data_IF_354169057170
#
_entry.id   IF_354169057170
#
_cell.length_a   1.000
_cell.length_b   1.000
_cell.length_c   1.000
_cell.angle_alpha   90.00
_cell.angle_beta   90.00
_cell.angle_gamma   90.00
#
_symmetry.space_group_name_H-M   'P 1'
#
loop_
_entity.id
_entity.type
_entity.pdbx_description
1 polymer ?
#
# COMPACT_ATOMS: atom_id res chain seq x y z
N UNK A 1 2.69 -7.79 -21.66
CA UNK A 1 3.75 -7.08 -20.40
C UNK A 1 2.75 -6.40 -19.95
N UNK A 2 1.34 -5.74 -19.64
CA UNK A 2 0.63 -5.26 -18.74
C UNK A 2 0.16 -6.71 -17.70
N UNK A 3 0.22 -7.21 -17.87
CA UNK A 3 -0.62 -8.64 -16.67
C UNK A 3 0.58 -8.52 -15.94
N UNK A 4 1.93 -8.71 -15.91
CA UNK A 4 2.48 -9.46 -14.52
C UNK A 4 3.23 -8.55 -14.09
N UNK A 5 2.71 -7.07 -14.05
CA UNK A 5 3.61 -6.11 -13.03
C UNK A 5 2.53 -5.66 -11.70
N UNK A 6 1.02 -6.02 -12.48
CA UNK A 6 0.20 -6.20 -11.58
C UNK A 6 0.37 -7.08 -10.48
N UNK A 7 1.34 -8.43 -10.67
CA UNK A 7 0.99 -9.53 -9.66
C UNK A 7 2.64 -9.59 -9.11
N UNK A 8 3.44 -8.64 -9.02
CA UNK A 8 4.71 -8.51 -8.60
C UNK A 8 4.45 -7.90 -7.19
N UNK A 9 3.41 -6.66 -6.97
CA UNK A 9 3.23 -6.03 -6.13
C UNK A 9 2.96 -7.00 -4.97
N UNK A 10 1.82 -7.65 -5.47
CA UNK A 10 0.84 -9.10 -4.59
C UNK A 10 2.38 -9.91 -3.95
N UNK A 11 2.92 -10.58 -5.25
CA UNK A 11 3.54 -11.41 -4.80
C UNK A 11 4.92 -11.11 -4.05
N UNK A 12 5.32 -9.78 -3.66
CA UNK A 12 6.19 -9.20 -2.89
C UNK A 12 5.78 -8.93 -1.43
N UNK A 13 4.38 -8.59 -1.76
CA UNK A 13 3.43 -8.55 -0.30
C UNK A 13 3.47 -9.46 0.07
N UNK A 14 2.91 -11.00 -0.31
CA UNK A 14 2.89 -12.07 0.44
C UNK A 14 3.73 -13.03 1.02
N UNK A 15 5.24 -12.60 0.17
CA UNK A 15 6.65 -12.93 0.61
C UNK A 15 6.84 -12.59 1.70
N UNK A 16 6.55 -11.36 1.89
CA UNK A 16 6.81 -10.24 2.87
C UNK A 16 5.99 -10.76 4.60
N UNK A 17 4.64 -10.68 4.05
CA UNK A 17 3.74 -11.62 4.92
C UNK A 17 4.24 -12.79 5.42
N UNK A 18 4.66 -13.86 4.74
CA UNK A 18 4.75 -15.34 4.98
C UNK A 18 6.00 -15.18 5.60
N UNK A 19 7.14 -14.46 5.32
CA UNK A 19 8.51 -14.13 6.00
C UNK A 19 8.29 -13.51 7.38
N UNK A 20 7.15 -12.28 7.64
CA UNK A 20 6.96 -11.91 8.35
C UNK A 20 6.25 -13.00 9.94
N UNK A 21 5.05 -13.53 9.20
CA UNK A 21 4.84 -14.50 10.40
C UNK A 21 5.58 -15.71 11.17
N UNK A 22 6.53 -16.08 10.08
CA UNK A 22 7.25 -17.21 10.24
C UNK A 22 8.40 -16.18 10.87
N UNK A 23 9.11 -15.46 10.97
CA UNK A 23 10.18 -14.51 11.69
C UNK A 23 9.14 -14.66 13.63
N UNK A 24 7.89 -14.00 13.55
CA UNK A 24 7.07 -14.03 14.32
C UNK A 24 6.88 -14.89 15.39
N UNK A 25 6.26 -15.94 14.47
CA UNK A 25 5.89 -17.78 15.23
C UNK A 25 7.36 -18.23 15.64
N UNK A 26 8.64 -18.11 14.99
CA UNK A 26 10.08 -18.66 15.32
C UNK A 26 10.39 -17.55 16.39
N UNK A 27 9.80 -16.77 16.85
CA UNK A 27 10.82 -15.61 17.80
C UNK A 27 9.70 -15.94 19.49
N UNK A 28 7.97 -16.14 19.10
CA UNK A 28 7.59 -16.60 20.08
C UNK A 28 8.07 -17.92 20.86
N UNK A 29 8.72 -19.33 19.46
CA UNK A 29 8.81 -20.33 20.24
C UNK A 29 9.99 -20.52 20.96
N UNK A 30 11.18 -19.07 20.26
CA UNK A 30 12.65 -19.50 20.91
C UNK A 30 12.30 -18.79 22.01
N UNK A 31 11.27 -17.34 22.68
CA UNK A 31 11.14 -16.89 23.81
C UNK A 31 10.64 -17.79 24.96
N UNK A 32 9.92 -18.55 24.75
CA UNK A 32 9.05 -19.58 25.66
C UNK A 32 9.33 -20.92 25.37
N UNK A 33 10.24 -21.45 24.38
CA UNK A 33 10.72 -23.05 24.71
C UNK A 33 11.94 -22.86 24.87
N UNK A 34 13.03 -21.89 24.44
CA UNK A 34 14.33 -21.80 24.77
C UNK A 34 14.68 -20.78 25.46
N UNK A 35 13.97 -19.93 26.46
CA UNK A 35 14.16 -18.76 26.95
C UNK A 35 15.07 -17.85 26.23
N UNK A 36 15.09 -17.87 25.00
CA UNK A 36 16.33 -17.25 24.20
C UNK A 36 15.36 -16.27 22.90
N UNK A 37 15.05 -14.96 23.75
CA UNK A 37 14.63 -14.12 22.44
C UNK A 37 15.56 -13.79 21.24
N UNK A 38 14.87 -13.67 19.94
CA UNK A 38 15.47 -13.33 19.09
C UNK A 38 14.99 -11.49 18.45
N UNK A 39 16.12 -10.71 19.23
CA UNK A 39 15.49 -9.81 19.08
C UNK A 39 15.72 -9.08 17.94
N UNK A 40 16.91 -9.26 16.97
CA UNK A 40 16.19 -9.07 15.32
C UNK A 40 15.39 -9.15 14.80
N UNK A 41 14.61 -10.66 14.72
CA UNK A 41 13.51 -10.91 14.46
C UNK A 41 12.51 -10.36 14.53
N UNK A 42 12.37 -9.49 15.73
CA UNK A 42 11.18 -8.34 16.46
C UNK A 42 11.21 -7.31 15.80
N UNK A 43 12.38 -7.08 15.33
CA UNK A 43 13.10 -5.94 14.79
C UNK A 43 12.46 -5.85 13.03
N UNK A 44 12.70 -7.45 12.31
CA UNK A 44 12.63 -7.35 11.17
C UNK A 44 11.03 -7.26 10.76
N UNK A 45 10.50 -8.02 11.53
CA UNK A 45 8.84 -8.20 11.74
C UNK A 45 8.24 -7.03 11.07
N UNK A 46 8.74 -5.65 12.50
CA UNK A 46 8.07 -4.88 12.34
C UNK A 46 8.58 -3.73 11.04
N UNK A 47 9.12 -4.25 10.05
CA UNK A 47 9.93 -3.39 9.15
C UNK A 47 9.27 -4.23 7.96
N UNK A 48 9.08 -5.72 8.10
CA UNK A 48 8.28 -6.08 7.10
C UNK A 48 6.96 -6.12 7.02
N UNK A 49 6.46 -5.77 8.31
CA UNK A 49 5.09 -5.31 8.12
C UNK A 49 4.86 -3.67 7.57
N UNK A 50 5.28 -2.90 7.74
CA UNK A 50 5.87 -1.74 6.76
C UNK A 50 5.27 -1.75 5.18
N UNK A 51 6.38 -3.00 4.65
CA UNK A 51 6.29 -3.19 3.44
C UNK A 51 5.03 -4.03 3.33
N UNK A 52 4.58 -4.75 4.00
CA UNK A 52 3.21 -5.35 3.39
C UNK A 52 2.06 -4.17 3.36
N UNK A 53 1.97 -3.74 4.28
CA UNK A 53 0.56 -2.92 4.37
C UNK A 53 0.77 -1.89 3.20
N UNK A 54 2.08 -1.69 3.08
CA UNK A 54 2.09 -0.02 1.95
C UNK A 54 1.91 -0.95 0.33
N UNK A 55 2.82 -2.43 0.17
CA UNK A 55 1.78 -2.59 -1.04
C UNK A 55 1.14 -3.37 -0.91
N UNK A 56 0.21 -4.06 0.40
CA UNK A 56 -1.03 -4.24 0.08
C UNK A 56 -1.66 -3.11 -0.16
N UNK A 57 -1.70 -1.97 -0.09
CA UNK A 57 -2.81 -0.86 -0.30
C UNK A 57 -2.51 -0.83 -2.03
N UNK A 58 -1.50 -0.56 -2.54
CA UNK A 58 -1.47 -0.60 -3.42
C UNK A 58 -2.03 -1.57 -4.42
N UNK A 59 -1.94 -2.88 -3.95
CA UNK A 59 -2.49 -3.90 -4.55
C UNK A 59 -4.01 -3.94 -4.41
N UNK A 60 -4.36 -3.29 -3.24
CA UNK A 60 -6.52 -3.20 -2.70
C UNK A 60 -6.39 -1.79 -3.72
N UNK A 61 -5.69 -1.25 -4.14
CA UNK A 61 -6.81 0.05 -4.17
C UNK A 61 -6.62 -0.34 -6.37
N UNK A 62 -5.62 -1.03 -6.57
CA UNK A 62 -5.81 -2.03 -7.79
C UNK A 62 -6.68 -2.56 -8.44
N UNK A 63 -6.88 -3.44 -7.78
CA UNK A 63 -8.37 -4.45 -7.11
C UNK A 63 -9.77 -4.02 -7.31
N UNK A 64 -9.76 -3.19 -5.67
CA UNK A 64 -11.00 -3.02 -5.46
C UNK A 64 -11.65 -1.67 -5.46
N UNK A 65 -10.99 -0.74 -6.11
CA UNK A 65 -11.81 0.71 -6.21
C UNK A 65 -12.84 0.77 -6.90
N UNK A 66 -13.05 -0.08 -7.76
CA UNK A 66 -14.57 -0.08 -8.66
C UNK A 66 -15.64 -1.05 -7.32
N UNK A 67 -15.47 -1.57 -6.86
CA UNK A 67 -16.26 -2.49 -6.26
C UNK A 67 -16.62 -1.87 -5.08
N UNK A 68 -16.32 -1.55 -4.06
CA UNK A 68 -17.14 -0.53 -3.00
C UNK A 68 -17.15 0.57 -3.47
N UNK A 69 -16.88 1.21 -4.10
CA UNK A 69 -17.47 2.96 -4.90
C UNK A 69 -18.63 1.97 -5.21
N UNK A 70 -18.79 1.51 -6.29
CA UNK A 70 -20.15 0.74 -6.85
C UNK A 70 -21.05 0.34 -5.91
N UNK A 71 -20.57 -0.44 -5.31
CA UNK A 71 -21.61 -0.85 -4.11
C UNK A 71 -22.34 -0.08 -3.41
N UNK A 72 -21.59 0.82 -2.53
CA UNK A 72 -21.99 1.99 -2.22
C UNK A 72 -22.63 2.90 -2.48
N UNK A 73 -22.53 3.36 -3.66
CA UNK A 73 -23.02 4.62 -4.47
C UNK A 73 -23.74 4.14 -5.52
N UNK A 74 -24.15 2.83 -5.67
CA UNK A 74 -24.78 2.22 -6.52
C UNK A 74 -26.58 2.96 -6.20
N UNK A 75 -27.00 2.78 -4.97
CA UNK A 75 -28.12 3.06 -4.86
C UNK A 75 -28.65 4.85 -4.62
N UNK A 76 -27.05 5.70 -5.25
CA UNK A 76 -27.56 6.98 -5.01
C UNK A 76 -27.81 7.49 -6.69
N UNK A 77 -28.95 8.64 -6.80
CA UNK A 77 -29.07 9.54 -7.96
C UNK A 77 -27.65 9.39 -8.85
N UNK A 78 -27.73 9.22 -9.96
CA UNK A 78 -26.55 9.54 -11.31
C UNK A 78 -25.35 10.55 -11.07
N UNK A 79 -26.16 11.70 -10.73
CA UNK A 79 -25.41 13.23 -10.18
C UNK A 79 -24.97 13.38 -9.08
N UNK A 80 -26.05 12.76 -7.67
CA UNK A 80 -25.01 12.46 -6.32
C UNK A 80 -23.45 11.99 -6.59
N UNK A 81 -24.06 10.12 -7.50
CA UNK A 81 -22.46 9.68 -7.62
C UNK A 81 -22.01 10.12 -8.14
N UNK A 82 -21.76 10.62 -8.79
CA UNK A 82 -20.74 11.94 -9.86
C UNK A 82 -19.63 12.43 -8.62
N UNK A 83 -20.36 13.53 -8.12
CA UNK A 83 -19.65 14.51 -7.40
C UNK A 83 -19.70 13.33 -6.51
N UNK A 84 -20.10 12.42 -5.62
CA UNK A 84 -19.16 12.16 -4.37
C UNK A 84 -17.97 11.33 -4.66
N UNK A 85 -17.86 10.41 -5.61
CA UNK A 85 -16.79 9.61 -6.59
C UNK A 85 -15.68 11.11 -6.53
N UNK A 86 -16.27 12.00 -7.47
CA UNK A 86 -14.95 13.16 -7.85
C UNK A 86 -14.64 13.72 -6.19
N UNK A 87 -15.27 13.71 -5.24
CA UNK A 87 -15.05 14.38 -3.85
C UNK A 87 -13.95 13.17 -3.20
N UNK A 88 -14.13 12.00 -2.94
CA UNK A 88 -13.80 10.87 -2.70
C UNK A 88 -11.84 10.65 -3.75
N UNK A 89 -12.59 11.07 -5.03
CA UNK A 89 -11.05 11.21 -5.34
C UNK A 89 -9.84 12.24 -5.55
N UNK A 90 -10.29 12.94 -5.39
CA UNK A 90 -9.42 14.57 -4.72
C UNK A 90 -8.95 14.23 -3.53
N UNK A 91 -9.84 13.66 -2.60
CA UNK A 91 -9.36 13.43 -1.32
C UNK A 91 -8.46 12.80 -0.83
N UNK A 92 -8.57 11.25 -1.74
CA UNK A 92 -7.49 10.15 -1.57
C UNK A 92 -6.07 10.89 -2.67
N UNK A 93 -6.08 11.75 -3.31
CA UNK A 93 -5.28 12.35 -4.55
C UNK A 93 -4.35 13.53 -3.09
N UNK A 94 -5.22 14.53 -2.82
CA UNK A 94 -4.50 15.62 -1.64
C UNK A 94 -4.03 14.04 -0.12
N UNK A 95 -4.65 13.37 0.41
CA UNK A 95 -3.65 12.25 1.08
C UNK A 95 -2.63 11.98 0.56
N UNK A 96 -2.15 11.25 -0.47
CA UNK A 96 -1.57 10.66 -1.29
C UNK A 96 -0.21 11.80 -1.77
N UNK A 97 -0.27 13.18 -1.83
CA UNK A 97 0.47 13.96 -2.22
C UNK A 97 1.29 14.61 -0.73
N UNK A 98 0.28 14.83 0.36
CA UNK A 98 0.84 14.55 1.54
C UNK A 98 1.46 13.82 2.11
N UNK A 99 1.34 12.25 1.91
CA UNK A 99 2.27 11.06 2.05
C UNK A 99 3.54 11.26 1.63
N UNK A 100 3.86 11.64 -0.01
CA UNK A 100 5.08 11.65 -0.47
C UNK A 100 5.44 12.85 -0.14
N UNK A 101 5.49 14.50 0.13
CA UNK A 101 6.02 14.88 1.01
C UNK A 101 6.41 14.04 1.94
N UNK A 102 5.77 14.08 3.00
CA UNK A 102 6.09 13.57 4.34
C UNK A 102 6.78 12.38 4.44
N UNK A 103 6.28 11.63 3.68
CA UNK A 103 7.05 10.64 3.67
C UNK A 103 8.46 10.46 3.17
N UNK A 104 9.03 11.67 2.47
CA UNK A 104 10.09 12.21 1.87
C UNK A 104 10.90 12.90 2.40
N UNK A 105 10.63 13.66 3.38
CA UNK A 105 11.04 13.89 4.66
C UNK A 105 11.80 13.33 5.51
N UNK A 106 10.73 12.55 6.08
CA UNK A 106 10.60 11.41 7.19
C UNK A 106 12.06 10.29 6.30
N UNK A 107 11.90 9.89 5.86
CA UNK A 107 12.90 9.28 4.98
C UNK A 107 13.93 10.19 4.57
N UNK A 108 14.50 11.15 4.21
CA UNK A 108 15.69 11.50 4.20
C UNK A 108 16.42 12.12 5.64
N UNK A 109 15.31 12.10 6.43
CA UNK A 109 15.47 12.75 8.26
C UNK A 109 16.47 10.84 8.42
N UNK A 110 15.88 10.19 8.51
CA UNK A 110 16.02 8.80 9.06
C UNK A 110 17.52 7.99 8.53
N UNK A 111 18.73 8.63 9.00
CA UNK A 111 19.90 7.79 8.34
C UNK A 111 20.76 7.49 9.31
N UNK A 112 20.03 7.27 10.89
CA UNK A 112 20.56 6.31 12.20
C UNK A 112 20.11 4.81 11.12
N UNK A 113 21.29 3.53 11.54
CA UNK A 113 20.98 2.89 11.06
C UNK A 113 20.17 1.97 12.57
N UNK A 114 19.41 0.89 11.98
CA UNK A 114 18.40 0.00 13.16
C UNK A 114 19.23 -0.32 14.39
N UNK A 115 18.65 -0.07 15.27
CA UNK A 115 19.44 -1.06 16.47
C UNK A 115 20.03 -2.08 16.63
N UNK A 116 19.38 -3.26 16.11
CA UNK A 116 20.18 -4.95 15.81
C UNK A 116 20.29 -5.17 14.46
N UNK A 117 19.81 -4.50 13.77
CA UNK A 117 20.41 -5.16 12.22
C UNK A 117 21.49 -4.12 11.64
N UNK A 118 21.61 -3.06 11.79
CA UNK A 118 22.17 -2.26 11.34
C UNK A 118 21.55 -1.68 9.76
N UNK A 119 20.95 -2.31 9.99
CA UNK A 119 20.37 -1.94 8.53
C UNK A 119 19.77 -0.03 7.96
N UNK A 120 20.39 0.36 7.29
CA UNK A 120 19.65 2.09 7.35
C UNK A 120 18.24 2.51 7.14
N UNK A 121 17.72 3.22 7.81
CA UNK A 121 16.04 3.05 8.63
C UNK A 121 15.98 3.65 7.11
N UNK A 122 16.44 4.40 6.48
CA UNK A 122 15.78 4.82 4.86
C UNK A 122 15.39 4.08 3.81
N UNK A 123 16.46 2.61 4.04
CA UNK A 123 15.28 1.77 3.45
C UNK A 123 14.06 1.19 3.76
N UNK A 124 13.43 1.17 4.71
CA UNK A 124 12.44 0.87 5.61
C UNK A 124 11.43 1.81 5.01
N UNK A 125 11.91 2.79 5.28
CA UNK A 125 10.51 4.02 4.86
C UNK A 125 10.73 4.73 3.12
N UNK A 126 11.82 4.18 2.76
CA UNK A 126 11.03 4.80 0.99
C UNK A 126 10.20 3.62 0.68
N UNK A 127 9.48 2.54 0.85
CA UNK A 127 8.17 2.15 0.32
C UNK A 127 7.09 3.05 0.84
N UNK A 128 7.28 3.88 1.49
CA UNK A 128 6.12 4.60 1.81
C UNK A 128 5.90 5.73 0.63
N UNK A 129 6.83 6.73 0.81
CA UNK A 129 6.54 7.56 -0.90
C UNK A 129 6.34 7.17 -2.19
N UNK A 130 7.05 5.81 -2.38
CA UNK A 130 6.92 4.74 -3.46
C UNK A 130 5.84 4.53 -3.34
N UNK A 131 5.26 3.93 -2.46
CA UNK A 131 4.21 3.22 -2.68
C UNK A 131 2.59 4.40 -2.70
N UNK A 132 2.93 5.20 -2.06
CA UNK A 132 1.99 6.49 -2.28
C UNK A 132 1.83 7.03 -3.56
N UNK A 133 3.30 7.12 -4.49
CA UNK A 133 3.24 7.49 -5.51
C UNK A 133 2.56 6.59 -6.95
N UNK A 134 2.35 5.48 -6.36
CA UNK A 134 1.60 4.16 -7.33
C UNK A 134 0.40 4.39 -7.24
N UNK A 135 0.25 4.83 -5.81
CA UNK A 135 -1.21 5.35 -5.86
C UNK A 135 -2.25 5.97 -6.62
N UNK A 136 -1.43 6.93 -5.94
CA UNK A 136 -1.60 8.68 -6.71
C UNK A 136 -1.61 8.55 -8.38
N UNK A 137 -0.72 7.52 -8.94
CA UNK A 137 -0.97 7.16 -10.54
C UNK A 137 -2.06 6.32 -10.84
N UNK A 138 -2.24 5.55 -10.26
CA UNK A 138 -3.71 5.09 -10.78
C UNK A 138 -4.73 5.32 -10.10
N UNK A 139 -5.10 6.18 -9.00
CA UNK A 139 -6.16 7.53 -8.95
C UNK A 139 -6.27 8.14 -9.95
N UNK A 140 -5.11 8.85 -10.41
CA UNK A 140 -5.29 10.17 -11.61
C UNK A 140 -5.64 9.72 -13.03
N UNK A 141 -5.38 8.47 -12.99
CA UNK A 141 -5.78 7.54 -14.35
C UNK A 141 -6.83 7.13 -14.19
N UNK A 142 -7.44 6.55 -13.17
CA UNK A 142 -8.64 6.33 -12.87
C UNK A 142 -10.01 7.44 -13.08
N UNK A 143 -9.36 8.71 -12.88
CA UNK A 143 -9.98 10.25 -12.73
C UNK A 143 -10.03 10.60 -14.33
N UNK A 144 -8.92 10.24 -14.86
CA UNK A 144 -9.05 10.87 -16.38
C UNK A 144 -10.02 9.61 -16.96
N UNK A 145 -9.82 8.59 -16.24
CA UNK A 145 -10.86 7.62 -17.49
C UNK A 145 -12.76 7.88 -16.93
N UNK A 146 -12.84 8.48 -15.52
CA UNK A 146 -13.98 9.05 -15.68
C UNK A 146 -14.45 10.03 -16.08
N UNK A 147 -13.38 11.37 -16.17
CA UNK A 147 -13.68 12.50 -17.25
C UNK A 147 -14.03 12.59 -18.90
N UNK A 148 -13.37 10.89 -19.44
CA UNK A 148 -14.23 10.32 -20.99
C UNK A 148 -15.32 10.01 -20.78
N UNK A 149 -16.50 10.89 -21.27
CA UNK A 149 -17.36 10.00 -21.29
C UNK A 149 -17.71 9.88 -22.88
N UNK A 150 -17.69 8.31 -23.11
CA UNK A 150 -17.82 8.01 -24.40
C UNK A 150 -16.60 6.88 -24.88
N UNK A 151 -16.83 5.57 -23.59
CA UNK A 151 -16.57 4.54 -23.91
C UNK A 151 -17.47 2.92 -23.30
N UNK A 152 -18.52 3.21 -22.70
CA UNK A 152 -19.40 2.12 -22.59
C UNK A 152 -20.12 1.92 -23.05
N UNK A 153 -20.27 1.42 -24.24
CA UNK A 153 -20.69 0.89 -24.67
C UNK A 153 -20.71 -0.06 -25.78
N UNK A 154 -20.29 -1.20 -25.49
CA UNK A 154 -20.20 -2.48 -26.65
C UNK A 154 -19.64 -3.61 -25.81
N UNK A 155 -20.67 -4.39 -24.82
CA UNK A 155 -19.84 -5.55 -24.58
C UNK A 155 -20.81 -6.52 -23.56
N UNK A 156 -21.61 -7.07 -24.45
CA UNK A 156 -22.64 -7.93 -23.73
C UNK A 156 -21.75 -8.70 -24.06
#
# INVERSE_FOLDING_TARGET
MRFYLGKLEEIVAGIFMVLMSVCTVGNVIARYVFNWPIAWAEEFARYAFVWVVFLGAVACTKQKRHIIIDAVIGTLPRRVRSVVRAFVDLLIMGLMVALIYYGWVFTSMSTEPTSMMEIPQYLIYVVVPLSALLVLLYTVRDFQRALKPGREGNGQ
#
